data_IF_275344935359
#
_entry.id   IF_275344935359
#
_cell.length_a   1.000
_cell.length_b   1.000
_cell.length_c   1.000
_cell.angle_alpha   90.00
_cell.angle_beta   90.00
_cell.angle_gamma   90.00
#
_symmetry.space_group_name_H-M   'P 1'
#
loop_
_entity.id
_entity.type
_entity.pdbx_description
1 polymer ?
#
# COMPACT_ATOMS: atom_id res chain seq x y z
N UNK A 1 8.71 -14.87 2.66
CA UNK A 1 8.76 -16.27 1.54
C UNK A 1 8.58 -17.65 1.70
N UNK A 2 9.84 -17.53 2.31
CA UNK A 2 10.64 -19.53 3.04
C UNK A 2 8.91 -20.02 3.48
N UNK A 3 8.22 -19.61 4.54
CA UNK A 3 7.35 -20.15 4.75
C UNK A 3 5.87 -19.83 4.53
N UNK A 4 5.60 -19.75 3.26
CA UNK A 4 4.63 -18.89 2.13
C UNK A 4 3.48 -18.57 3.20
N UNK A 5 3.79 -18.15 4.38
CA UNK A 5 2.72 -17.26 4.72
C UNK A 5 2.28 -15.73 4.31
N UNK A 6 3.18 -15.36 3.12
CA UNK A 6 2.66 -13.98 2.54
C UNK A 6 3.24 -14.95 0.95
N UNK A 7 1.93 -14.71 0.28
CA UNK A 7 1.86 -15.46 -1.26
C UNK A 7 2.00 -14.14 -2.21
N UNK A 8 1.81 -14.15 -3.20
CA UNK A 8 1.29 -13.04 -4.37
C UNK A 8 -0.09 -13.19 -4.91
N UNK A 9 -0.68 -12.71 -4.96
CA UNK A 9 -2.51 -12.82 -4.68
C UNK A 9 -2.87 -11.89 -5.63
N UNK A 10 -3.04 -10.56 -4.96
CA UNK A 10 -3.22 -9.34 -5.63
C UNK A 10 -2.76 -7.96 -5.74
N UNK A 11 -3.76 -7.24 -6.54
CA UNK A 11 -2.73 -5.66 -6.77
C UNK A 11 -3.84 -4.74 -6.63
N UNK A 12 -3.33 -3.47 -5.82
CA UNK A 12 -4.04 -2.44 -5.84
C UNK A 12 -4.08 -1.41 -5.63
N UNK A 13 -4.11 -0.05 -5.91
CA UNK A 13 -3.47 1.12 -6.05
C UNK A 13 -3.92 1.73 -4.76
N UNK A 14 -2.76 2.38 -3.97
CA UNK A 14 -2.79 3.26 -2.77
C UNK A 14 -2.89 4.88 -3.53
N UNK A 15 -4.17 5.88 -3.18
CA UNK A 15 -4.47 7.16 -3.41
C UNK A 15 -4.54 8.33 -2.47
N UNK A 16 -3.72 7.76 -1.36
CA UNK A 16 -3.38 8.54 -0.04
C UNK A 16 -3.53 8.01 0.99
N UNK A 17 -3.33 8.87 2.33
CA UNK A 17 -3.23 8.89 3.38
C UNK A 17 -4.45 8.99 4.57
N UNK A 18 -5.19 8.20 5.46
CA UNK A 18 -6.58 8.62 6.34
C UNK A 18 -5.92 8.88 7.64
N UNK A 19 -6.45 9.05 8.63
CA UNK A 19 -6.42 9.01 10.16
C UNK A 19 -7.42 9.05 10.74
N UNK A 20 -7.41 8.06 11.68
CA UNK A 20 -8.84 7.64 12.22
C UNK A 20 -8.97 8.48 13.61
N UNK A 21 -9.75 8.51 14.60
CA UNK A 21 -10.22 9.23 15.57
C UNK A 21 -9.44 9.30 16.70
N UNK A 22 -8.27 8.28 16.47
CA UNK A 22 -7.31 8.21 17.44
C UNK A 22 -5.92 8.15 17.35
N UNK A 23 -5.35 8.96 15.82
CA UNK A 23 -5.00 9.52 15.25
C UNK A 23 -3.87 8.27 14.33
N UNK A 24 -4.51 6.91 14.34
CA UNK A 24 -3.94 6.33 13.94
C UNK A 24 -4.12 6.49 12.38
N UNK A 25 -2.83 6.34 11.57
CA UNK A 25 -2.82 6.22 10.07
C UNK A 25 -3.01 4.89 9.26
N UNK A 26 -3.25 5.41 8.51
CA UNK A 26 -4.08 4.24 6.87
C UNK A 26 -3.83 4.46 5.29
N UNK A 27 -3.50 3.77 4.80
CA UNK A 27 -3.07 4.26 3.47
C UNK A 27 -4.84 3.92 2.66
N UNK A 28 -5.15 4.75 2.39
CA UNK A 28 -6.33 4.54 1.47
C UNK A 28 -5.80 3.95 0.13
N UNK A 29 -6.81 3.35 -0.31
CA UNK A 29 -6.32 2.02 -1.08
C UNK A 29 -7.25 1.83 -1.85
N UNK A 30 -7.15 2.02 -3.34
CA UNK A 30 -8.64 1.65 -4.26
C UNK A 30 -8.12 0.38 -4.70
N UNK A 31 -9.47 -0.26 -4.63
CA UNK A 31 -10.11 -1.95 -5.24
C UNK A 31 -10.21 -1.32 -6.17
N UNK A 32 -10.29 -2.99 -6.72
CA UNK A 32 -10.87 -3.24 -8.02
C UNK A 32 -11.94 -4.14 -8.36
N UNK A 33 -12.85 -4.32 -7.16
CA UNK A 33 -13.67 -5.38 -6.66
C UNK A 33 -15.48 -4.35 -7.14
N UNK A 34 -15.36 -3.15 -7.27
CA UNK A 34 -16.57 -2.28 -7.83
C UNK A 34 -16.56 -1.90 -6.28
N UNK A 35 -18.03 -0.65 -6.60
CA UNK A 35 -18.56 0.32 -5.41
C UNK A 35 -19.64 -0.82 -3.84
N UNK A 36 -18.82 -2.46 -4.34
CA UNK A 36 -19.90 -3.27 -3.22
C UNK A 36 -19.72 -3.37 -2.15
N UNK A 37 -18.37 -2.66 -1.04
CA UNK A 37 -18.26 -2.56 -0.21
C UNK A 37 -18.56 -1.15 0.67
N UNK A 38 -18.55 -0.92 2.19
CA UNK A 38 -19.19 0.22 2.62
C UNK A 38 -18.17 1.20 2.28
N UNK A 39 -17.12 1.52 1.94
CA UNK A 39 -16.34 2.46 1.36
C UNK A 39 -16.48 2.44 -0.03
N UNK A 40 -17.00 2.59 -0.92
CA UNK A 40 -17.49 2.37 -2.58
C UNK A 40 -16.18 1.80 -3.18
N UNK A 41 -15.41 1.20 -2.92
CA UNK A 41 -14.55 0.27 -3.39
C UNK A 41 -13.20 0.60 -3.33
N UNK A 42 -13.23 1.69 -2.34
CA UNK A 42 -11.99 1.35 -1.48
C UNK A 42 -11.68 1.30 0.15
N UNK A 43 -10.42 1.07 0.38
CA UNK A 43 -10.04 0.21 1.88
C UNK A 43 -9.52 0.91 2.11
N UNK A 44 -9.33 0.94 3.73
CA UNK A 44 -7.90 1.51 4.73
C UNK A 44 -7.06 0.70 5.33
N UNK A 45 -6.10 0.80 4.50
CA UNK A 45 -5.09 -0.51 5.03
C UNK A 45 -4.10 -0.12 6.11
N UNK A 46 -4.28 -0.76 7.58
CA UNK A 46 -2.95 -0.14 8.58
C UNK A 46 -1.60 -0.55 8.04
N UNK A 47 -0.87 0.22 8.28
CA UNK A 47 0.71 0.91 8.09
C UNK A 47 1.50 -0.63 8.71
N UNK A 48 0.94 -1.32 10.20
CA UNK A 48 1.57 -2.83 10.14
C UNK A 48 1.17 -3.73 9.21
N UNK A 49 -0.38 -3.71 8.55
CA UNK A 49 -0.79 -4.38 7.81
C UNK A 49 0.29 -4.65 6.39
N UNK A 50 0.32 -3.08 5.79
CA UNK A 50 1.31 -2.85 4.45
C UNK A 50 2.66 -3.54 4.82
N UNK A 51 3.72 -2.87 5.65
CA UNK A 51 4.53 -3.19 5.99
C UNK A 51 4.95 -4.67 6.28
N UNK A 52 3.66 -5.94 6.98
CA UNK A 52 3.79 -6.86 6.94
C UNK A 52 4.07 -7.52 5.55
N UNK A 53 2.78 -7.00 4.60
CA UNK A 53 2.31 -7.95 3.69
C UNK A 53 2.71 -7.71 2.59
N UNK A 54 3.10 -6.08 2.16
CA UNK A 54 3.36 -5.91 0.53
C UNK A 54 4.61 -6.44 0.24
N UNK A 55 4.42 -6.90 -0.63
CA UNK A 55 5.61 -7.99 -1.89
C UNK A 55 6.40 -7.11 -2.28
N UNK A 56 5.98 -6.13 -2.88
CA UNK A 56 6.66 -5.51 -3.88
C UNK A 56 5.51 -3.89 -4.41
N UNK A 57 6.31 -2.74 -4.47
CA UNK A 57 5.43 -1.25 -5.15
C UNK A 57 6.06 -0.91 -6.41
N UNK A 58 5.20 -0.57 -7.10
CA UNK A 58 5.50 0.18 -8.57
C UNK A 58 5.58 1.71 -7.77
N UNK A 59 6.34 2.73 -8.83
CA UNK A 59 6.39 3.83 -8.54
C UNK A 59 6.81 4.52 -9.74
N UNK A 60 6.85 5.56 -9.84
CA UNK A 60 7.48 6.70 -10.87
C UNK A 60 9.02 6.96 -10.03
N UNK A 61 9.98 7.00 -10.90
CA UNK A 61 11.50 7.63 -10.44
C UNK A 61 11.40 8.57 -9.64
N UNK A 62 11.06 9.63 -10.32
CA UNK A 62 10.51 11.16 -9.61
C UNK A 62 9.99 10.83 -7.91
N UNK A 63 9.14 9.64 -7.68
CA UNK A 63 8.52 9.31 -6.18
C UNK A 63 9.47 9.12 -5.02
N UNK A 64 10.82 8.79 -5.29
CA UNK A 64 11.78 8.03 -4.96
C UNK A 64 12.74 9.12 -4.29
N UNK A 65 12.97 9.09 -2.80
CA UNK A 65 13.45 10.12 -2.55
C UNK A 65 14.93 9.76 -2.48
N UNK A 66 15.80 11.25 -2.97
CA UNK A 66 17.24 11.41 -3.67
C UNK A 66 18.23 10.20 -3.07
N UNK A 67 17.99 10.31 -1.87
CA UNK A 67 19.08 9.61 -1.14
C UNK A 67 18.89 8.25 -1.29
N UNK A 68 17.83 7.63 -1.48
CA UNK A 68 17.19 6.51 -1.41
C UNK A 68 17.46 5.70 -2.89
N UNK A 69 17.38 6.83 -4.51
CA UNK A 69 17.31 6.63 -5.78
C UNK A 69 19.05 6.72 -5.85
N UNK A 70 19.60 7.06 -5.30
CA UNK A 70 20.84 7.13 -5.19
C UNK A 70 21.84 5.86 -5.07
N UNK A 71 20.83 5.07 -3.76
CA UNK A 71 21.66 3.72 -3.25
C UNK A 71 21.00 2.72 -3.97
N UNK A 72 19.71 3.08 -5.35
CA UNK A 72 19.27 2.06 -5.97
C UNK A 72 20.26 2.37 -7.47
N UNK A 73 21.32 3.60 -7.90
CA UNK A 73 21.65 3.73 -9.01
C UNK A 73 20.53 4.32 -9.96
N UNK A 74 19.33 4.77 -9.73
CA UNK A 74 18.34 5.20 -10.54
C UNK A 74 18.42 7.22 -10.60
#
# INVERSE_FOLDING_TARGET
>A
FESYATTDDHLMHLTGLATDQNGTKYYLTKNSWGEVSQYKGFLYMSDAYFRMKTIGIMVHKDAIPKDIAAKLSL
#
